data_IF_368371432791
#
_entry.id   IF_368371432791
#
_cell.length_a   1.000
_cell.length_b   1.000
_cell.length_c   1.000
_cell.angle_alpha   90.00
_cell.angle_beta   90.00
_cell.angle_gamma   90.00
#
_symmetry.space_group_name_H-M   'P 1'
#
loop_
_entity.id
_entity.type
_entity.pdbx_description
1 polymer ?
#
# COMPACT_ATOMS: atom_id res chain seq x y z
N UNK A 1 6.69 -20.81 27.31
CA UNK A 1 5.98 -21.34 26.63
C UNK A 1 7.16 -21.66 25.23
N UNK A 2 7.84 -22.75 24.75
CA UNK A 2 8.59 -22.65 23.83
C UNK A 2 8.14 -22.60 22.59
N UNK A 3 8.67 -21.80 22.25
CA UNK A 3 8.50 -20.70 20.83
C UNK A 3 9.32 -21.65 19.47
N UNK A 4 8.98 -22.52 19.21
CA UNK A 4 9.94 -23.62 17.98
C UNK A 4 9.84 -22.36 17.09
N UNK A 5 11.34 -22.07 16.39
CA UNK A 5 11.68 -21.05 15.56
C UNK A 5 11.01 -21.66 14.26
N UNK A 6 9.75 -20.95 13.72
CA UNK A 6 9.24 -21.61 12.62
C UNK A 6 10.40 -20.86 11.23
N UNK A 7 10.43 -21.87 10.15
CA UNK A 7 11.29 -21.61 9.38
C UNK A 7 9.89 -21.03 8.13
N UNK A 8 10.67 -20.05 7.86
CA UNK A 8 9.24 -19.43 6.38
C UNK A 8 10.69 -19.35 4.86
N UNK A 9 10.25 -19.54 3.99
CA UNK A 9 10.47 -19.71 2.88
C UNK A 9 9.56 -18.73 2.02
N UNK A 10 10.57 -17.80 1.33
CA UNK A 10 9.58 -17.10 0.36
C UNK A 10 9.87 -16.79 -1.01
N UNK A 11 8.83 -17.52 -1.99
CA UNK A 11 9.60 -16.55 -3.16
C UNK A 11 10.01 -14.83 -3.51
N UNK A 12 10.79 -14.98 -4.76
CA UNK A 12 11.22 -13.82 -4.81
C UNK A 12 11.25 -13.83 -6.32
N UNK A 13 10.74 -13.61 -7.47
CA UNK A 13 10.98 -13.54 -8.93
C UNK A 13 9.85 -12.36 -9.68
N UNK A 14 10.63 -11.83 -10.44
CA UNK A 14 10.36 -10.19 -11.13
C UNK A 14 10.76 -10.91 -13.17
N UNK A 15 9.45 -10.47 -13.22
CA UNK A 15 9.95 -10.14 -14.99
C UNK A 15 9.52 -9.02 -15.04
N UNK A 16 10.33 -8.65 -16.22
CA UNK A 16 9.90 -6.85 -17.23
C UNK A 16 10.03 -7.52 -18.54
N UNK A 17 8.97 -7.11 -19.16
CA UNK A 17 9.47 -7.18 -20.62
C UNK A 17 8.47 -5.72 -21.31
N UNK A 18 9.77 -4.91 -22.14
CA UNK A 18 9.47 -4.04 -23.07
C UNK A 18 8.98 -4.17 -24.26
N UNK A 19 7.99 -3.75 -24.58
CA UNK A 19 7.64 -3.90 -25.81
C UNK A 19 7.34 -2.64 -26.72
N UNK A 20 7.38 -2.80 -28.44
CA UNK A 20 7.14 -1.49 -29.06
C UNK A 20 8.25 -0.44 -28.36
N UNK A 21 9.28 -0.48 -28.56
CA UNK A 21 10.74 0.31 -28.70
C UNK A 21 10.12 1.01 -27.01
N UNK A 22 10.18 0.66 -25.91
CA UNK A 22 10.00 1.69 -24.85
C UNK A 22 8.74 2.74 -24.73
N UNK A 23 7.88 1.68 -25.78
CA UNK A 23 6.27 2.42 -25.24
C UNK A 23 5.43 1.85 -24.40
N UNK A 24 5.42 0.73 -24.14
CA UNK A 24 4.90 -0.39 -23.93
C UNK A 24 5.89 -1.35 -22.64
N UNK A 25 5.72 -0.66 -21.35
CA UNK A 25 6.51 -2.07 -20.34
C UNK A 25 5.50 -2.69 -19.66
N UNK A 26 5.57 -4.04 -19.85
CA UNK A 26 5.02 -4.83 -18.59
C UNK A 26 5.66 -5.64 -17.59
N UNK A 27 5.47 -5.65 -16.29
CA UNK A 27 6.17 -6.15 -15.41
C UNK A 27 4.81 -7.26 -14.43
N UNK A 28 5.45 -8.44 -14.21
CA UNK A 28 4.87 -9.22 -13.07
C UNK A 28 6.02 -9.49 -11.79
N UNK A 29 5.45 -9.22 -11.16
CA UNK A 29 5.92 -9.68 -9.87
C UNK A 29 5.58 -11.18 -8.58
N UNK A 30 6.25 -12.14 -8.13
CA UNK A 30 5.70 -12.33 -7.08
C UNK A 30 7.03 -12.78 -5.93
N UNK A 31 6.57 -11.82 -4.88
CA UNK A 31 6.57 -12.10 -4.04
C UNK A 31 6.25 -12.64 -2.25
N UNK A 32 7.05 -12.56 -1.54
CA UNK A 32 6.13 -12.93 -0.16
C UNK A 32 7.46 -12.36 1.09
N UNK A 33 6.81 -11.83 2.52
CA UNK A 33 7.96 -12.06 3.04
C UNK A 33 7.23 -12.06 4.43
N UNK A 34 8.29 -11.73 5.86
CA UNK A 34 7.71 -11.27 6.96
C UNK A 34 7.62 -9.69 7.06
N UNK A 35 6.69 -9.09 7.36
CA UNK A 35 6.87 -7.80 8.34
C UNK A 35 6.79 -7.57 9.82
N UNK A 36 7.21 -7.13 10.36
CA UNK A 36 7.68 -6.56 11.96
C UNK A 36 6.80 -5.46 12.11
N UNK A 37 5.66 -5.66 12.47
CA UNK A 37 4.87 -4.41 13.58
C UNK A 37 5.70 -4.06 14.41
N UNK A 38 5.92 -2.74 14.89
CA UNK A 38 6.12 -2.03 15.55
C UNK A 38 5.42 -1.10 16.42
N UNK A 39 5.42 -0.87 17.91
CA UNK A 39 4.24 -0.06 18.23
C UNK A 39 4.32 1.20 17.55
N UNK A 40 5.72 1.91 17.44
CA UNK A 40 5.54 3.18 16.49
C UNK A 40 5.25 3.02 14.92
N UNK A 41 5.77 1.72 14.79
CA UNK A 41 4.46 2.03 13.17
C UNK A 41 3.06 2.23 13.39
N UNK A 42 2.73 1.55 14.36
CA UNK A 42 1.40 1.04 14.51
C UNK A 42 0.60 2.97 15.09
N UNK A 43 1.18 3.29 16.32
CA UNK A 43 0.79 4.45 16.89
C UNK A 43 1.14 5.76 15.30
N UNK A 44 2.01 5.48 14.42
CA UNK A 44 2.07 6.44 12.95
C UNK A 44 0.81 6.38 12.37
N UNK A 45 0.45 5.08 12.25
CA UNK A 45 -0.46 4.90 11.35
C UNK A 45 -2.14 5.20 12.29
N UNK A 46 -2.10 4.70 13.35
CA UNK A 46 -3.49 5.19 14.09
C UNK A 46 -2.86 5.86 15.32
N UNK A 47 -2.53 7.67 15.75
CA UNK A 47 -2.21 7.78 16.59
C UNK A 47 -2.86 7.49 18.33
N UNK A 48 -4.00 7.07 18.04
CA UNK A 48 -5.00 7.09 19.01
C UNK A 48 -4.74 4.95 19.48
N UNK A 49 -3.93 5.04 19.43
CA UNK A 49 -3.73 3.43 19.65
C UNK A 49 -3.34 3.08 21.28
N UNK A 50 -3.77 2.19 21.93
CA UNK A 50 -3.99 2.36 23.16
C UNK A 50 -2.47 1.73 23.61
N UNK A 51 -1.58 1.89 25.19
CA UNK A 51 -0.44 1.85 25.28
C UNK A 51 -0.25 0.22 25.54
N UNK A 52 -1.18 -0.32 25.53
CA UNK A 52 -1.28 -1.95 25.93
C UNK A 52 -1.16 -2.89 24.56
N UNK A 53 -0.77 -2.31 23.46
CA UNK A 53 -0.73 -2.79 22.23
C UNK A 53 -0.07 -4.08 21.90
N UNK A 54 0.35 -5.49 21.82
CA UNK A 54 1.25 -6.32 21.51
C UNK A 54 1.91 -6.35 20.19
N UNK A 55 3.06 -5.65 19.87
CA UNK A 55 3.70 -5.99 18.60
C UNK A 55 3.68 -7.37 18.13
N UNK A 56 3.08 -7.56 17.11
CA UNK A 56 3.11 -8.78 16.10
C UNK A 56 4.15 -8.60 14.95
N UNK A 57 4.28 -9.74 14.48
CA UNK A 57 4.48 -10.07 13.07
C UNK A 57 3.48 -10.57 12.29
N UNK A 58 3.06 -9.31 10.73
CA UNK A 58 2.82 -10.03 9.45
C UNK A 58 3.66 -10.79 8.85
N UNK A 59 2.62 -11.86 8.38
CA UNK A 59 3.54 -12.94 7.41
C UNK A 59 2.59 -12.63 5.68
N UNK A 60 3.42 -12.01 5.07
CA UNK A 60 2.90 -12.22 3.45
C UNK A 60 3.19 -13.15 2.84
N UNK A 61 2.53 -14.69 3.00
CA UNK A 61 2.44 -15.46 2.21
C UNK A 61 3.14 -15.67 1.01
N UNK A 62 1.76 -15.19 0.31
CA UNK A 62 2.10 -14.90 -1.32
C UNK A 62 2.06 -13.14 -1.65
N UNK A 63 2.66 -12.60 -2.34
CA UNK A 63 2.17 -11.25 -3.03
C UNK A 63 2.63 -11.44 -4.69
N UNK A 64 1.61 -11.14 -5.13
CA UNK A 64 1.42 -11.58 -6.74
C UNK A 64 1.13 -10.07 -7.19
N UNK A 65 1.84 -9.53 -8.25
CA UNK A 65 1.19 -8.26 -8.72
C UNK A 65 2.11 -7.89 -9.99
N UNK A 66 1.25 -6.86 -10.41
CA UNK A 66 1.52 -6.89 -12.18
C UNK A 66 1.11 -5.85 -12.53
N UNK A 67 1.32 -5.42 -13.75
CA UNK A 67 1.01 -4.15 -14.30
C UNK A 67 1.92 -3.79 -15.29
N UNK A 68 1.78 -2.33 -15.82
CA UNK A 68 2.00 -2.08 -17.16
C UNK A 68 2.36 -0.67 -17.62
N UNK A 69 2.82 -0.15 -18.02
CA UNK A 69 3.52 1.63 -18.28
C UNK A 69 3.24 1.51 -19.56
N UNK A 70 2.44 2.49 -19.88
CA UNK A 70 2.79 2.99 -21.37
C UNK A 70 2.67 4.70 -21.68
N UNK A 71 3.66 5.03 -22.27
CA UNK A 71 4.34 5.86 -23.18
C UNK A 71 2.93 6.78 -24.01
N UNK A 72 2.14 7.49 -23.54
CA UNK A 72 0.92 7.73 -24.50
C UNK A 72 1.69 8.93 -25.38
N UNK A 73 2.67 9.49 -25.38
CA UNK A 73 3.31 10.78 -25.73
C UNK A 73 4.94 10.92 -25.18
N UNK A 74 5.20 11.64 -25.73
CA UNK A 74 6.46 12.23 -24.87
C UNK A 74 6.42 12.84 -23.46
N UNK A 75 4.97 13.79 -23.32
CA UNK A 75 4.94 13.91 -22.06
C UNK A 75 4.16 13.48 -21.21
N UNK A 76 3.13 12.37 -21.82
CA UNK A 76 2.36 11.26 -21.12
C UNK A 76 2.72 10.24 -20.71
N UNK A 77 2.66 9.66 -19.21
CA UNK A 77 2.74 8.22 -18.89
C UNK A 77 1.38 8.34 -18.54
N UNK A 78 1.24 6.97 -18.49
CA UNK A 78 -0.28 6.13 -18.03
C UNK A 78 0.51 4.75 -17.16
N UNK A 79 0.17 4.77 -16.18
CA UNK A 79 0.47 3.04 -15.74
C UNK A 79 -0.89 2.89 -14.72
N UNK A 80 -0.83 1.38 -15.38
CA UNK A 80 -1.85 0.38 -14.40
C UNK A 80 -1.31 -0.70 -14.02
N UNK A 81 -1.89 -0.99 -13.09
CA UNK A 81 -1.44 -2.40 -11.87
C UNK A 81 -2.84 -3.09 -11.02
N UNK A 82 -2.30 -4.22 -10.77
CA UNK A 82 -3.07 -4.99 -9.77
C UNK A 82 -2.16 -5.93 -9.24
N UNK A 83 -2.86 -6.05 -7.94
CA UNK A 83 -2.24 -7.20 -6.79
C UNK A 83 -2.83 -7.40 -6.15
N UNK A 84 -2.58 -9.19 -5.47
CA UNK A 84 -3.31 -9.89 -5.35
C UNK A 84 -2.01 -10.34 -3.97
N UNK A 85 -2.46 -9.68 -2.59
CA UNK A 85 -1.68 -10.57 -1.06
C UNK A 85 -2.77 -11.57 0.08
N UNK A 86 -2.04 -12.81 0.23
CA UNK A 86 -2.66 -12.87 1.60
C UNK A 86 -1.67 -13.13 2.65
N UNK A 87 -2.30 -12.34 3.63
CA UNK A 87 -1.49 -12.27 4.57
C UNK A 87 -1.92 -12.88 5.94
N UNK A 88 -0.86 -13.22 6.97
CA UNK A 88 -1.25 -13.93 7.48
C UNK A 88 -0.81 -13.08 8.90
N UNK A 89 -1.61 -13.10 9.93
CA UNK A 89 -1.93 -12.37 11.22
C UNK A 89 -1.56 -10.61 10.95
N UNK A 90 -2.54 -10.44 9.65
CA UNK A 90 -2.34 -9.02 9.37
C UNK A 90 -2.85 -7.96 10.77
N UNK A 91 -2.28 -6.46 11.00
CA UNK A 91 -3.03 -5.41 11.73
C UNK A 91 -4.08 -5.26 11.86
N UNK A 92 -4.88 -4.84 12.34
CA UNK A 92 -6.45 -3.96 12.11
C UNK A 92 -6.96 -3.49 13.72
N UNK A 93 -7.33 -2.26 13.58
CA UNK A 93 -7.59 -1.13 14.53
C UNK A 93 -9.04 -1.32 14.45
N UNK A 94 -9.25 -1.47 16.03
CA UNK A 94 -10.42 -1.48 16.75
C UNK A 94 -10.78 -1.15 17.55
N UNK A 95 -12.29 -0.28 17.96
CA UNK A 95 -12.62 0.43 19.19
C UNK A 95 -12.26 -0.19 19.98
N UNK A 96 -11.54 -0.09 21.06
CA UNK A 96 -11.92 -0.51 22.65
C UNK A 96 -13.13 -0.12 23.43
N UNK A 97 -13.91 -1.06 23.48
CA UNK A 97 -15.15 -0.98 24.07
C UNK A 97 -15.22 -1.88 25.29
N UNK A 98 -14.01 -2.15 25.96
CA UNK A 98 -13.65 -2.83 27.05
C UNK A 98 -13.42 -1.76 28.03
N UNK A 99 -12.60 -0.61 27.58
CA UNK A 99 -11.91 0.42 28.58
C UNK A 99 -12.84 1.46 29.14
N UNK A 100 -12.75 1.49 30.46
CA UNK A 100 -13.31 2.23 30.88
C UNK A 100 -13.14 4.35 30.75
N UNK A 101 -12.76 4.29 29.63
CA UNK A 101 -12.31 5.51 28.86
C UNK A 101 -12.98 5.48 27.50
N UNK A 102 -14.45 5.89 27.76
CA UNK A 102 -14.82 6.11 26.58
C UNK A 102 -14.79 5.95 25.06
N UNK A 103 -14.59 4.79 24.63
CA UNK A 103 -14.05 4.31 23.52
C UNK A 103 -13.43 5.36 22.43
N UNK A 104 -12.03 6.21 23.81
CA UNK A 104 -11.15 7.04 22.89
C UNK A 104 -9.91 5.96 22.33
N UNK A 105 -9.52 4.98 22.84
CA UNK A 105 -8.68 3.97 22.49
C UNK A 105 -8.69 3.28 21.37
N UNK A 106 -7.66 2.97 20.59
CA UNK A 106 -8.01 1.69 19.55
C UNK A 106 -7.36 0.27 19.94
N UNK A 107 -7.63 -0.33 19.78
CA UNK A 107 -7.14 -1.70 20.36
C UNK A 107 -6.30 -2.79 18.73
N UNK A 108 -5.49 -3.56 18.73
CA UNK A 108 -5.29 -4.02 17.95
C UNK A 108 -5.79 -5.20 17.74
N UNK A 109 -6.06 -6.03 16.44
CA UNK A 109 -6.24 -7.72 16.15
C UNK A 109 -5.83 -8.32 14.88
N UNK A 110 -5.21 -9.35 15.57
CA UNK A 110 -4.50 -9.86 13.89
C UNK A 110 -5.67 -10.89 13.27
N UNK A 111 -5.65 -10.93 12.13
CA UNK A 111 -6.39 -11.68 11.29
C UNK A 111 -5.61 -11.72 10.07
N UNK A 112 -5.92 -13.36 9.72
CA UNK A 112 -5.50 -13.68 8.18
C UNK A 112 -6.50 -13.10 7.13
N UNK A 113 -5.75 -12.26 6.02
CA UNK A 113 -6.46 -11.71 5.49
C UNK A 113 -6.06 -11.48 3.58
N UNK A 114 -7.36 -11.93 2.52
CA UNK A 114 -6.80 -11.65 1.31
C UNK A 114 -7.05 -10.00 0.62
N UNK A 115 -6.43 -9.75 0.48
CA UNK A 115 -6.55 -8.25 -0.35
C UNK A 115 -5.92 -7.92 -1.57
N UNK A 116 -6.61 -7.60 -2.66
CA UNK A 116 -7.27 -7.32 -3.64
C UNK A 116 -6.80 -5.55 -4.03
N UNK A 117 -5.55 -5.29 -4.33
CA UNK A 117 -5.25 -3.98 -5.19
C UNK A 117 -5.51 -3.35 -6.48
N UNK A 118 -6.47 -2.77 -6.99
CA UNK A 118 -5.87 -1.76 -8.40
C UNK A 118 -5.37 -0.91 -8.42
N UNK A 119 -4.84 -0.30 -8.99
CA UNK A 119 -3.87 1.33 -8.96
C UNK A 119 -3.83 1.14 -10.64
N UNK A 120 -4.32 2.97 -10.86
CA UNK A 120 -4.09 3.29 -12.13
C UNK A 120 -3.42 4.97 -12.14
N UNK A 121 -2.70 5.13 -12.51
CA UNK A 121 -1.81 6.79 -12.44
C UNK A 121 -1.54 7.47 -14.20
N UNK A 122 -2.11 8.57 -13.68
CA UNK A 122 -1.69 9.29 -15.42
C UNK A 122 -0.97 10.40 -14.96
N UNK A 123 0.57 10.39 -15.67
CA UNK A 123 1.47 11.35 -15.23
C UNK A 123 1.99 12.36 -16.51
N UNK A 124 1.24 13.62 -16.21
CA UNK A 124 2.13 14.59 -17.20
C UNK A 124 3.25 15.37 -16.90
N UNK A 125 4.52 15.21 -18.04
CA UNK A 125 5.77 15.58 -17.36
C UNK A 125 5.76 16.90 -18.75
N UNK A 126 6.14 17.85 -18.41
CA UNK A 126 6.60 18.86 -19.46
C UNK A 126 7.99 19.26 -18.92
N UNK A 127 8.81 19.47 -19.47
CA UNK A 127 10.13 19.75 -19.25
C UNK A 127 10.29 19.58 -17.80
N UNK A 128 11.35 19.83 -17.12
CA UNK A 128 11.90 19.87 -15.45
C UNK A 128 11.07 20.59 -15.03
N UNK A 129 9.91 21.67 -15.78
CA UNK A 129 9.10 23.59 -15.23
C UNK A 129 7.75 22.67 -14.84
N UNK A 130 7.16 21.70 -15.41
CA UNK A 130 6.25 21.39 -15.08
C UNK A 130 5.87 19.07 -15.34
N UNK A 131 4.98 19.20 -13.97
CA UNK A 131 4.65 17.81 -13.66
C UNK A 131 3.49 17.94 -12.98
N UNK A 132 2.53 16.86 -13.43
CA UNK A 132 1.41 16.78 -12.60
C UNK A 132 0.68 14.91 -12.20
N UNK A 133 0.38 14.53 -11.44
CA UNK A 133 -0.04 13.02 -11.65
C UNK A 133 -1.37 13.21 -10.94
N UNK A 134 -2.22 12.61 -11.40
CA UNK A 134 -3.53 12.02 -10.83
C UNK A 134 -3.44 10.36 -10.78
N UNK A 135 -3.60 10.20 -9.85
CA UNK A 135 -3.65 8.79 -9.33
C UNK A 135 -5.10 8.07 -9.17
N UNK A 136 -5.50 6.86 -8.94
CA UNK A 136 -6.58 5.87 -8.01
C UNK A 136 -6.31 4.87 -7.66
N UNK A 137 -6.20 4.36 -6.83
CA UNK A 137 -6.06 3.40 -5.87
C UNK A 137 -7.81 2.60 -5.54
N UNK A 138 -8.11 1.65 -5.43
CA UNK A 138 -8.80 0.47 -5.34
C UNK A 138 -8.38 -0.34 -4.46
N UNK A 139 -8.78 -0.90 -3.01
CA UNK A 139 -8.21 -1.85 -2.28
C UNK A 139 -9.78 -2.75 -1.72
N UNK A 140 -9.43 -3.83 -2.26
CA UNK A 140 -10.56 -5.00 -1.18
C UNK A 140 -9.82 -5.81 -0.33
N UNK A 141 -9.89 -5.32 0.64
CA UNK A 141 -9.28 -5.88 1.95
C UNK A 141 -10.36 -6.87 2.86
N UNK A 142 -10.25 -8.10 2.84
CA UNK A 142 -11.19 -9.27 3.08
C UNK A 142 -10.25 -9.49 4.50
N UNK A 143 -10.85 -9.46 5.78
CA UNK A 143 -9.87 -10.23 7.13
C UNK A 143 -10.64 -11.02 7.58
N UNK A 144 -9.88 -12.23 8.04
CA UNK A 144 -11.37 -13.33 8.37
C UNK A 144 -11.52 -13.25 9.53
N UNK A 145 -12.95 -13.33 10.06
CA UNK A 145 -13.68 -13.35 11.22
C UNK A 145 -13.73 -12.05 11.58
N UNK A 146 -13.83 -11.18 10.34
CA UNK A 146 -13.99 -9.94 10.65
C UNK A 146 -14.92 -9.32 9.58
N UNK A 147 -16.07 -8.44 10.22
CA UNK A 147 -17.05 -8.03 9.25
C UNK A 147 -16.60 -7.37 7.78
N UNK A 148 -15.51 -6.25 8.18
CA UNK A 148 -14.53 -5.54 7.11
C UNK A 148 -13.11 -5.18 7.78
N UNK A 149 -12.43 -4.51 6.83
CA UNK A 149 -10.79 -4.12 7.30
C UNK A 149 -11.48 -2.55 7.76
N UNK A 150 -11.92 -2.21 8.94
CA UNK A 150 -11.77 -0.84 9.52
C UNK A 150 -10.82 0.04 9.13
N UNK A 151 -11.11 1.19 8.82
CA UNK A 151 -9.91 2.21 8.97
C UNK A 151 -9.06 1.96 7.78
N UNK A 152 -9.11 1.35 6.91
CA UNK A 152 -8.72 0.88 5.49
C UNK A 152 -9.56 1.55 4.28
N UNK A 153 -8.88 2.57 3.59
CA UNK A 153 -10.47 3.27 2.79
C UNK A 153 -9.78 2.11 1.54
N UNK A 154 -11.34 1.50 0.79
CA UNK A 154 -11.44 1.10 -0.39
C UNK A 154 -11.37 1.89 -1.78
N UNK A 155 -11.24 3.39 -1.64
CA UNK A 155 -10.34 4.16 -2.73
C UNK A 155 -9.72 4.96 -2.07
N UNK A 156 -8.66 5.32 -2.96
CA UNK A 156 -8.12 6.54 -2.64
C UNK A 156 -7.51 7.23 -3.89
N UNK A 157 -7.75 8.81 -4.02
CA UNK A 157 -7.22 9.46 -5.03
C UNK A 157 -6.31 10.65 -4.48
N UNK A 158 -5.04 10.43 -5.52
CA UNK A 158 -4.41 11.22 -5.17
C UNK A 158 -4.09 12.15 -6.89
N UNK A 159 -3.77 13.66 -6.34
CA UNK A 159 -3.44 14.84 -7.17
C UNK A 159 -2.35 15.35 -6.70
N UNK A 160 -1.45 15.36 -7.57
CA UNK A 160 -0.08 16.35 -6.84
C UNK A 160 0.43 16.72 -8.18
N UNK A 161 1.51 17.36 -8.05
CA UNK A 161 2.13 18.31 -9.25
C UNK A 161 3.14 19.48 -7.88
N UNK A 162 4.13 19.96 -9.66
CA UNK A 162 5.13 20.82 -9.44
C UNK A 162 4.69 21.78 -10.37
N UNK A 163 5.29 23.07 -10.41
CA UNK A 163 5.37 23.84 -11.51
C UNK A 163 6.36 24.97 -10.86
N UNK A 164 7.56 25.27 -12.03
CA UNK A 164 9.04 25.24 -11.60
C UNK A 164 9.03 27.03 -12.48
N UNK A 165 8.69 28.49 -11.83
CA UNK A 165 8.37 29.94 -12.58
C UNK A 165 9.63 30.38 -12.28
N UNK A 166 10.55 30.75 -13.80
CA UNK A 166 11.47 31.77 -13.98
C UNK A 166 12.53 30.52 -13.18
N UNK A 167 12.76 29.50 -13.04
CA UNK A 167 13.82 28.42 -12.66
C UNK A 167 14.16 29.24 -10.97
N UNK A 168 13.35 29.78 -10.26
CA UNK A 168 13.82 30.21 -8.94
C UNK A 168 12.39 30.37 -7.79
N UNK A 169 11.01 29.80 -8.11
CA UNK A 169 9.91 29.71 -7.47
C UNK A 169 9.36 28.27 -8.06
N UNK A 170 9.42 27.90 -6.91
CA UNK A 170 8.97 26.19 -7.00
C UNK A 170 7.31 26.28 -6.76
N UNK A 171 6.21 26.20 -6.92
CA UNK A 171 4.83 25.26 -6.36
C UNK A 171 4.78 24.25 -6.27
N UNK A 172 4.61 23.14 -5.35
CA UNK A 172 4.59 21.99 -5.35
C UNK A 172 3.20 21.97 -4.21
N UNK A 173 2.27 21.04 -5.01
CA UNK A 173 0.82 20.11 -4.01
C UNK A 173 0.64 18.88 -4.46
N UNK A 174 0.23 18.37 -3.19
CA UNK A 174 0.27 16.99 -2.54
C UNK A 174 -1.39 16.62 -1.77
N UNK A 175 -2.11 16.04 -2.51
CA UNK A 175 -3.56 15.97 -1.65
C UNK A 175 -3.90 14.19 -1.74
#
# INVERSE_FOLDING_TARGET
ANSAAKFHLYPHVEARYKLASDVLMIHAQVSGGMQKNTYKAMTKENPFTGDFVLPGNTNNKLDISGGLNIKLDKEILFSAGASFMRLKDAVYFVNDSTGALNYTTFSTIYSDADVITLKGELVFERNEKFNTHIGATYTNNKPDGLAKAWFVPAVEINLGGYILLREKIIFKTDM
#
